data_IF_711433553203
#
_entry.id   IF_711433553203
#
_cell.length_a   1.000
_cell.length_b   1.000
_cell.length_c   1.000
_cell.angle_alpha   90.00
_cell.angle_beta   90.00
_cell.angle_gamma   90.00
#
_symmetry.space_group_name_H-M   'P 1'
#
loop_
_entity.id
_entity.type
_entity.pdbx_description
1 polymer ?
#
# COMPACT_ATOMS: atom_id res chain seq x y z
N UNK A 1 3.14 -10.49 -6.54
CA UNK A 1 4.50 -11.35 -6.79
C UNK A 1 5.47 -11.47 -4.98
N UNK A 2 5.30 -12.34 -4.03
CA UNK A 2 6.26 -11.95 -3.24
C UNK A 2 6.85 -13.91 -3.34
N UNK A 3 8.14 -13.84 -3.70
CA UNK A 3 8.85 -14.94 -2.88
C UNK A 3 8.91 -14.39 -1.21
N UNK A 4 8.11 -15.41 -0.61
CA UNK A 4 8.27 -15.12 0.81
C UNK A 4 9.09 -14.49 1.85
N UNK A 5 10.27 -14.47 1.50
CA UNK A 5 11.78 -14.30 1.89
C UNK A 5 12.49 -13.40 1.86
N UNK A 6 12.14 -12.75 0.21
CA UNK A 6 12.92 -11.58 -0.07
C UNK A 6 11.73 -10.24 -0.22
N UNK A 7 12.98 -9.30 0.59
CA UNK A 7 12.66 -7.86 0.51
C UNK A 7 12.08 -7.55 -1.21
N UNK A 8 11.24 -6.68 -1.35
CA UNK A 8 11.18 -6.06 -2.87
C UNK A 8 11.58 -4.83 -2.90
N UNK A 9 11.26 -3.97 -4.20
CA UNK A 9 11.60 -2.74 -4.20
C UNK A 9 10.82 -1.69 -3.70
N UNK A 10 10.79 -1.20 -2.58
CA UNK A 10 9.52 -0.30 -1.83
C UNK A 10 9.42 -0.98 -0.60
N UNK A 11 9.84 -1.86 -0.43
CA UNK A 11 9.91 -3.09 1.50
C UNK A 11 10.78 -2.61 1.96
N UNK A 12 11.53 -1.36 2.00
CA UNK A 12 12.75 -1.44 2.90
C UNK A 12 13.01 0.50 2.84
N UNK A 13 13.30 0.77 3.46
CA UNK A 13 14.08 2.66 3.78
C UNK A 13 15.07 2.44 2.59
N UNK A 14 15.60 1.64 1.93
CA UNK A 14 16.61 2.34 0.86
C UNK A 14 18.03 3.40 1.40
N UNK A 15 17.84 4.32 0.83
CA UNK A 15 18.93 5.24 1.21
C UNK A 15 18.57 6.20 2.16
N UNK A 16 17.34 6.00 2.63
CA UNK A 16 17.24 7.05 3.64
C UNK A 16 17.01 6.22 4.81
N UNK A 17 17.24 5.18 4.98
CA UNK A 17 17.86 4.22 6.24
C UNK A 17 16.90 3.69 7.18
N UNK A 18 17.02 3.13 7.98
CA UNK A 18 15.98 1.75 8.42
C UNK A 18 14.90 2.31 9.47
N UNK A 19 15.29 3.53 9.50
CA UNK A 19 13.46 4.47 10.36
C UNK A 19 12.87 4.58 9.83
N UNK A 20 12.86 4.33 7.91
CA UNK A 20 11.70 4.56 7.25
C UNK A 20 11.10 3.92 6.48
N UNK A 21 11.78 2.09 7.12
CA UNK A 21 11.40 1.14 6.76
C UNK A 21 9.71 0.91 7.23
N UNK A 22 8.49 0.35 5.76
CA UNK A 22 7.43 0.17 6.09
C UNK A 22 7.20 -0.75 7.30
N UNK A 23 6.45 -1.28 7.73
CA UNK A 23 5.65 -2.41 8.05
C UNK A 23 5.17 -3.30 7.12
N UNK A 24 5.70 -4.29 6.99
CA UNK A 24 5.47 -5.22 6.18
C UNK A 24 4.40 -6.32 7.01
N UNK A 25 3.46 -6.28 6.27
CA UNK A 25 2.10 -7.83 6.34
C UNK A 25 2.14 -8.03 5.56
N UNK A 26 2.31 -10.05 5.54
CA UNK A 26 1.96 -10.64 4.64
C UNK A 26 1.06 -11.67 5.04
N UNK A 27 0.20 -12.38 4.38
CA UNK A 27 -0.74 -13.17 4.50
C UNK A 27 0.07 -14.69 4.71
N UNK A 28 -0.50 -15.16 6.08
CA UNK A 28 0.38 -16.30 6.49
C UNK A 28 -0.89 -17.45 5.84
N UNK A 29 -0.33 -18.39 5.17
CA UNK A 29 -0.96 -19.68 4.29
C UNK A 29 -2.17 -19.41 3.98
N UNK A 30 -2.56 -19.40 2.32
CA UNK A 30 -3.99 -19.84 2.14
C UNK A 30 -3.66 -20.26 0.58
N UNK A 31 -5.31 -20.72 0.56
CA UNK A 31 -5.23 -22.19 -0.53
C UNK A 31 -4.98 -21.05 -1.92
N UNK A 32 -4.24 -21.27 -3.03
CA UNK A 32 -4.36 -20.40 -3.85
C UNK A 32 -5.65 -20.12 -4.82
N UNK A 33 -6.00 -19.33 -4.64
CA UNK A 33 -7.13 -18.87 -5.33
C UNK A 33 -8.63 -19.04 -4.57
N UNK A 34 -8.43 -19.49 -3.78
CA UNK A 34 -9.69 -19.92 -2.91
C UNK A 34 -9.59 -18.49 -1.79
N UNK A 35 -8.21 -18.38 -2.18
CA UNK A 35 -7.79 -17.06 -1.45
C UNK A 35 -8.06 -15.87 -0.38
N UNK A 36 -8.62 -16.88 0.73
CA UNK A 36 -9.05 -16.40 1.91
C UNK A 36 -7.71 -17.29 3.07
N UNK A 37 -6.77 -16.15 3.21
CA UNK A 37 -5.88 -15.62 4.44
C UNK A 37 -6.79 -15.51 5.47
N UNK A 38 -6.93 -16.16 6.54
CA UNK A 38 -7.46 -15.60 7.40
C UNK A 38 -6.70 -15.14 8.60
N UNK A 39 -5.51 -14.94 8.07
CA UNK A 39 -4.56 -13.91 8.91
C UNK A 39 -3.92 -13.10 8.16
N UNK A 40 -4.37 -11.57 7.93
CA UNK A 40 -3.32 -10.72 7.52
C UNK A 40 -2.11 -10.63 8.32
N UNK A 41 -1.64 -10.70 8.89
CA UNK A 41 -0.28 -10.64 9.54
C UNK A 41 -0.93 -10.59 10.78
N UNK A 42 -1.83 -10.86 11.24
CA UNK A 42 -3.11 -10.95 12.87
C UNK A 42 -1.85 -11.42 13.68
N UNK A 43 -1.25 -12.02 13.77
CA UNK A 43 -0.24 -13.37 14.30
C UNK A 43 1.00 -12.28 14.44
N UNK A 44 1.42 -11.20 13.40
CA UNK A 44 2.67 -10.71 14.42
C UNK A 44 2.26 -9.61 15.12
N UNK A 45 0.64 -9.20 15.32
CA UNK A 45 0.39 -8.06 16.39
C UNK A 45 -0.60 -9.33 17.77
N UNK A 46 -0.65 -10.69 17.51
CA UNK A 46 -0.64 -11.58 18.55
C UNK A 46 -0.21 -11.58 19.92
N UNK A 47 0.27 -10.04 20.31
CA UNK A 47 0.40 -9.77 21.79
C UNK A 47 -0.21 -10.34 22.50
N UNK A 48 -1.45 -11.58 22.57
CA UNK A 48 -1.62 -12.25 23.78
C UNK A 48 -0.92 -13.18 24.48
N UNK A 49 0.52 -12.91 24.72
CA UNK A 49 1.10 -13.52 25.43
C UNK A 49 2.28 -12.20 26.24
N UNK A 50 1.98 -10.79 25.70
CA UNK A 50 3.05 -9.84 26.30
C UNK A 50 2.07 -9.21 27.61
N UNK A 51 2.32 -9.62 28.77
CA UNK A 51 2.51 -8.29 29.68
C UNK A 51 2.56 -6.88 29.85
N UNK A 52 1.16 -6.39 29.08
CA UNK A 52 1.58 -4.44 28.96
C UNK A 52 2.00 -4.18 30.90
N UNK A 53 1.98 -4.45 31.71
CA UNK A 53 2.56 -3.94 32.90
C UNK A 53 3.82 -4.38 33.00
N UNK A 54 4.44 -5.75 32.04
CA UNK A 54 5.69 -5.75 31.88
C UNK A 54 6.49 -4.98 30.81
N UNK A 55 6.08 -4.85 29.89
CA UNK A 55 6.73 -3.61 28.97
C UNK A 55 6.80 -2.48 29.65
N UNK A 56 5.66 -1.92 29.98
CA UNK A 56 5.60 -0.41 30.62
C UNK A 56 6.49 -0.51 31.90
N UNK A 57 6.87 -1.38 32.69
CA UNK A 57 8.40 -0.87 33.79
C UNK A 57 9.37 -1.56 33.16
N UNK A 58 9.32 -2.37 31.91
CA UNK A 58 11.05 -2.17 30.94
C UNK A 58 11.08 -0.74 30.75
N UNK A 59 10.03 -0.36 29.83
CA UNK A 59 10.19 1.35 29.87
C UNK A 59 10.07 2.17 30.88
N UNK A 60 9.91 2.14 31.91
CA UNK A 60 9.92 2.99 33.08
C UNK A 60 11.91 2.77 33.38
N UNK A 61 12.26 1.62 33.44
CA UNK A 61 13.83 1.29 33.60
C UNK A 61 14.27 1.80 32.47
N UNK A 62 14.08 1.99 31.37
CA UNK A 62 14.86 1.97 29.87
C UNK A 62 14.85 3.52 30.27
N UNK A 63 13.57 4.44 30.48
CA UNK A 63 14.10 6.06 30.84
C UNK A 63 14.47 6.03 32.13
N UNK A 64 14.66 5.85 32.78
CA UNK A 64 15.94 5.92 34.37
C UNK A 64 16.95 5.84 34.10
N UNK A 65 17.38 4.49 32.66
CA UNK A 65 18.93 4.11 32.92
C UNK A 65 19.30 5.47 31.49
N UNK A 66 18.80 6.10 30.96
CA UNK A 66 18.85 7.14 29.83
C UNK A 66 19.33 8.21 30.57
N UNK A 67 18.70 8.70 31.55
CA UNK A 67 19.13 9.94 32.84
C UNK A 67 20.41 9.58 33.54
N UNK A 68 21.07 8.02 33.65
CA UNK A 68 22.65 8.08 33.93
C UNK A 68 23.49 8.45 33.06
N UNK A 69 24.51 9.49 33.85
CA UNK A 69 25.70 9.76 32.71
C UNK A 69 26.23 9.29 31.89
N UNK A 70 26.54 9.84 30.99
CA UNK A 70 26.64 8.48 29.26
C UNK A 70 26.44 7.44 29.18
N UNK A 71 25.03 7.15 28.98
CA UNK A 71 24.46 6.63 28.55
C UNK A 71 23.25 7.26 27.54
N UNK A 72 22.74 8.78 27.71
CA UNK A 72 22.03 8.78 26.88
C UNK A 72 22.27 8.93 25.39
N UNK A 73 23.82 9.42 24.88
CA UNK A 73 23.92 9.22 23.23
C UNK A 73 23.68 7.50 22.95
N UNK A 74 23.47 6.61 23.52
CA UNK A 74 23.41 5.34 23.33
C UNK A 74 21.97 4.87 22.43
N UNK A 75 20.87 5.63 23.36
CA UNK A 75 19.57 5.28 23.71
C UNK A 75 18.65 6.03 21.73
N UNK A 76 19.16 7.20 21.64
CA UNK A 76 18.70 8.35 20.72
C UNK A 76 18.33 7.86 19.94
N UNK A 77 19.38 6.58 19.35
CA UNK A 77 19.43 6.10 17.94
C UNK A 77 18.28 5.32 17.80
N UNK A 78 18.02 4.59 19.04
CA UNK A 78 16.76 3.47 19.47
C UNK A 78 15.57 4.00 19.91
N UNK A 79 15.42 5.09 20.06
CA UNK A 79 14.29 5.92 20.76
C UNK A 79 13.38 5.91 19.56
N UNK A 80 13.43 6.12 18.64
CA UNK A 80 12.33 6.10 17.21
C UNK A 80 11.70 4.66 17.31
N UNK A 81 12.91 3.65 17.04
CA UNK A 81 12.05 2.44 17.36
C UNK A 81 11.23 1.92 18.27
N UNK A 82 11.79 1.80 19.56
CA UNK A 82 11.08 1.64 20.67
C UNK A 82 9.82 2.12 21.03
N UNK A 83 9.92 3.97 20.94
CA UNK A 83 8.36 4.53 20.53
C UNK A 83 7.51 3.59 19.40
N UNK A 84 7.88 3.41 18.57
CA UNK A 84 7.04 2.73 17.15
C UNK A 84 6.46 1.49 17.49
N UNK A 85 7.65 0.42 18.50
CA UNK A 85 7.15 -0.64 18.73
C UNK A 85 6.16 -0.63 20.10
N UNK A 86 6.61 0.19 20.73
CA UNK A 86 5.54 0.61 21.76
C UNK A 86 4.40 0.77 21.73
N UNK A 87 3.99 2.09 20.74
CA UNK A 87 2.93 2.49 19.93
C UNK A 87 2.01 1.32 19.39
N UNK A 88 2.81 0.64 18.90
CA UNK A 88 2.26 -0.62 18.01
C UNK A 88 1.43 -1.54 19.14
N UNK A 89 2.36 -2.07 20.25
CA UNK A 89 2.92 -3.02 21.15
C UNK A 89 1.28 -2.95 21.76
N UNK A 90 1.34 -1.04 22.45
CA UNK A 90 -0.08 -0.78 23.47
C UNK A 90 -0.96 -0.12 22.63
N UNK A 91 -0.85 0.25 21.51
CA UNK A 91 -2.03 1.31 20.74
C UNK A 91 -2.87 -0.08 20.20
N UNK A 92 -3.99 0.00 21.07
CA UNK A 92 -5.74 -0.58 20.56
C UNK A 92 -6.17 -0.86 19.57
N UNK A 93 -6.24 0.75 18.72
CA UNK A 93 -6.50 0.78 17.24
C UNK A 93 -6.00 0.33 16.11
N UNK A 94 -4.79 0.02 16.23
CA UNK A 94 -4.04 -0.99 15.25
C UNK A 94 -4.64 -1.95 15.38
N UNK A 95 -4.31 -2.85 16.65
CA UNK A 95 -4.71 -4.07 16.58
C UNK A 95 -6.26 -4.52 16.28
N UNK A 96 -7.20 -3.65 16.87
CA UNK A 96 -8.27 -4.04 16.55
C UNK A 96 -8.90 -3.68 14.92
N UNK A 97 -7.78 -3.12 14.43
CA UNK A 97 -8.21 -2.62 13.26
C UNK A 97 -7.97 -4.23 12.45
N UNK A 98 -6.86 -5.27 13.07
CA UNK A 98 -6.51 -6.20 12.24
C UNK A 98 -7.70 -7.38 12.31
N UNK A 99 -8.71 -7.09 12.98
CA UNK A 99 -9.56 -7.88 13.60
C UNK A 99 -11.17 -7.38 12.50
N UNK A 100 -10.52 -8.04 11.54
CA UNK A 100 -11.72 -7.59 10.39
C UNK A 100 -13.07 -8.53 10.28
N UNK A 101 -12.75 -9.54 10.92
CA UNK A 101 -13.79 -10.26 11.43
C UNK A 101 -15.38 -9.88 12.48
N UNK A 102 -14.62 -8.70 12.92
CA UNK A 102 -15.72 -7.60 13.45
C UNK A 102 -16.84 -7.06 13.06
N UNK A 103 -16.11 -6.58 11.60
CA UNK A 103 -16.36 -5.67 10.66
C UNK A 103 -18.25 -6.55 10.10
N UNK A 104 -19.27 -5.63 9.98
CA UNK A 104 -20.34 -5.37 9.51
C UNK A 104 -20.63 -6.96 8.39
N UNK A 105 -21.13 -8.01 8.29
CA UNK A 105 -21.37 -9.37 7.46
C UNK A 105 -21.62 -8.64 6.37
N UNK A 106 -22.63 -7.92 5.61
CA UNK A 106 -22.29 -7.10 4.45
C UNK A 106 -21.58 -5.99 3.89
N UNK A 107 -20.46 -5.73 4.85
CA UNK A 107 -19.31 -4.77 4.64
C UNK A 107 -18.42 -5.85 4.28
N UNK A 108 -18.14 -7.17 4.84
CA UNK A 108 -17.09 -8.37 4.49
C UNK A 108 -17.35 -8.32 3.10
N UNK A 109 -18.63 -8.87 2.99
CA UNK A 109 -19.31 -9.51 1.80
C UNK A 109 -19.39 -8.76 0.76
N UNK A 110 -19.20 -6.93 1.03
CA UNK A 110 -18.83 -6.25 -0.48
C UNK A 110 -17.66 -6.19 -1.10
N UNK A 111 -16.85 -6.51 -0.27
CA UNK A 111 -15.45 -6.50 -0.42
C UNK A 111 -14.74 -8.05 -0.89
N UNK A 112 -15.74 -9.06 -0.71
CA UNK A 112 -15.39 -10.26 -1.12
C UNK A 112 -14.25 -10.94 -0.57
N UNK A 113 -14.51 -12.26 -0.43
CA UNK A 113 -13.95 -13.01 0.38
C UNK A 113 -12.21 -13.76 0.11
N UNK A 114 -12.01 -12.99 -1.00
CA UNK A 114 -10.80 -13.40 -1.80
C UNK A 114 -9.48 -12.47 -0.69
N UNK A 115 -8.17 -12.57 -0.83
CA UNK A 115 -7.38 -12.13 -0.25
C UNK A 115 -7.37 -10.31 -0.46
N UNK A 116 -7.16 -10.10 -2.01
CA UNK A 116 -7.49 -8.57 -2.34
C UNK A 116 -8.29 -7.86 -1.75
N UNK A 117 -9.52 -8.68 -1.14
CA UNK A 117 -10.76 -7.34 -0.85
C UNK A 117 -10.43 -7.33 0.64
N UNK A 118 -10.15 -8.71 1.76
CA UNK A 118 -9.74 -8.70 3.02
C UNK A 118 -8.25 -7.52 3.07
N UNK A 119 -7.43 -7.47 2.48
CA UNK A 119 -6.77 -6.40 2.08
C UNK A 119 -7.08 -5.35 1.64
N UNK A 120 -7.99 -4.96 1.21
CA UNK A 120 -8.31 -3.58 1.29
C UNK A 120 -9.48 -2.99 1.96
N UNK A 121 -10.03 -4.26 2.67
CA UNK A 121 -10.85 -3.92 3.71
C UNK A 121 -9.73 -3.46 4.95
N UNK A 122 -8.51 -4.03 5.47
CA UNK A 122 -8.13 -4.10 6.19
C UNK A 122 -7.42 -2.51 6.18
N UNK A 123 -6.89 -2.36 5.23
CA UNK A 123 -6.47 -0.68 4.56
C UNK A 123 -7.31 0.13 5.10
N UNK A 124 -8.45 0.33 4.69
CA UNK A 124 -9.46 1.15 5.25
C UNK A 124 -9.53 1.00 6.69
N UNK A 125 -9.85 -0.01 7.73
CA UNK A 125 -9.90 -0.18 8.66
C UNK A 125 -8.17 0.78 9.80
N UNK A 126 -7.10 0.26 8.69
CA UNK A 126 -5.64 1.11 9.44
C UNK A 126 -5.76 2.20 9.23
N UNK A 127 -6.72 3.21 7.97
CA UNK A 127 -6.59 4.52 7.65
C UNK A 127 -7.26 5.19 8.92
N UNK A 128 -8.57 4.07 9.20
CA UNK A 128 -9.18 4.73 10.68
C UNK A 128 -8.67 4.60 11.74
N UNK A 129 -7.54 3.82 11.81
CA UNK A 129 -6.96 3.86 12.98
C UNK A 129 -6.05 4.71 12.99
N UNK A 130 -5.84 5.65 12.32
CA UNK A 130 -4.78 6.86 11.80
C UNK A 130 -3.46 6.36 11.31
N UNK A 131 -3.12 5.59 10.10
CA UNK A 131 -2.35 5.19 9.54
C UNK A 131 -2.25 5.60 8.35
N UNK A 132 -1.01 6.79 7.86
CA UNK A 132 -1.37 7.84 7.45
C UNK A 132 -1.17 7.42 5.67
N UNK A 133 -0.10 6.63 6.09
CA UNK A 133 -0.58 5.65 4.13
C UNK A 133 -0.40 4.03 4.45
N UNK A 134 -0.89 3.15 3.55
CA UNK A 134 -1.35 1.76 3.45
C UNK A 134 -1.28 1.56 1.91
N UNK A 135 0.04 0.66 1.43
CA UNK A 135 0.37 0.17 0.16
C UNK A 135 -0.41 -1.26 0.79
N UNK A 136 -1.37 -1.81 -0.53
CA UNK A 136 -1.36 -3.25 -1.01
C UNK A 136 -1.42 -3.48 -2.27
N UNK A 137 -0.87 -4.43 -1.95
CA UNK A 137 -0.58 -5.55 -3.52
C UNK A 137 -1.63 -6.05 -3.85
N UNK A 138 -2.20 -5.64 -4.75
CA UNK A 138 -3.85 -5.84 -4.62
C UNK A 138 -3.98 -7.08 -6.30
N UNK A 139 -3.47 -8.58 -5.61
CA UNK A 139 -3.41 -9.85 -6.36
C UNK A 139 -4.52 -10.71 -6.22
N UNK A 140 -5.27 -11.06 -7.54
CA UNK A 140 -6.21 -11.85 -7.45
C UNK A 140 -6.39 -12.92 -6.38
N UNK A 141 -5.00 -13.37 -6.49
CA UNK A 141 -4.67 -15.06 -5.59
C UNK A 141 -3.39 -15.23 -5.41
N UNK A 142 -2.94 -16.42 -6.22
CA UNK A 142 -1.79 -16.88 -5.33
C UNK A 142 -0.45 -15.98 -5.18
N UNK A 143 -0.34 -15.96 -4.33
CA UNK A 143 0.80 -15.57 -3.32
C UNK A 143 2.11 -15.84 -4.20
N UNK A 144 2.08 -17.17 -4.39
CA UNK A 144 3.74 -17.63 -4.60
C UNK A 144 3.28 -17.57 -6.15
N UNK A 145 2.83 -17.01 -6.70
CA UNK A 145 3.23 -16.79 -8.53
C UNK A 145 3.34 -18.13 -9.08
N UNK A 146 2.27 -19.14 -8.42
CA UNK A 146 2.62 -20.46 -9.38
C UNK A 146 1.76 -20.59 -10.28
N UNK A 147 0.41 -19.85 -9.95
CA UNK A 147 -0.70 -20.71 -10.38
C UNK A 147 -1.30 -19.33 -11.42
N UNK A 148 -0.54 -18.68 -12.07
CA UNK A 148 -0.85 -17.15 -12.79
C UNK A 148 -1.63 -16.35 -13.03
N UNK A 149 -2.50 -16.62 -11.44
CA UNK A 149 -3.69 -15.36 -11.14
C UNK A 149 -2.92 -14.12 -11.11
N UNK A 150 -1.73 -13.43 -11.29
CA UNK A 150 -0.94 -12.30 -11.25
C UNK A 150 -1.10 -11.62 -12.68
N UNK A 151 -1.19 -10.27 -12.53
CA UNK A 151 -1.14 -9.37 -12.97
C UNK A 151 -0.19 -9.51 -14.49
N UNK A 152 0.61 -9.88 -14.26
CA UNK A 152 2.19 -10.51 -15.44
C UNK A 152 1.60 -11.31 -16.54
N UNK A 153 0.55 -11.02 -17.41
CA UNK A 153 -0.48 -11.79 -18.15
C UNK A 153 0.10 -11.93 -19.56
N UNK A 154 1.63 -12.60 -19.85
CA UNK A 154 2.54 -13.03 -20.80
C UNK A 154 2.09 -13.64 -21.63
N UNK A 155 0.82 -14.50 -21.03
CA UNK A 155 -0.38 -15.52 -22.00
C UNK A 155 -1.96 -15.68 -21.97
N UNK A 156 -2.36 -15.59 -22.58
CA UNK A 156 -3.68 -15.64 -22.36
C UNK A 156 -4.81 -14.54 -21.72
N UNK A 157 -3.96 -13.47 -21.74
CA UNK A 157 -4.12 -12.21 -21.28
C UNK A 157 -5.39 -11.77 -21.08
N UNK A 158 -6.22 -12.25 -22.03
CA UNK A 158 -7.90 -11.47 -22.31
C UNK A 158 -8.71 -12.19 -21.68
N UNK A 159 -8.51 -13.73 -21.12
CA UNK A 159 -9.57 -14.71 -20.49
C UNK A 159 -9.37 -14.64 -18.83
N UNK A 160 -7.72 -14.13 -18.40
CA UNK A 160 -7.53 -14.11 -17.53
C UNK A 160 -7.69 -12.70 -16.67
N UNK A 161 -7.87 -11.64 -17.42
CA UNK A 161 -8.08 -10.56 -17.28
C UNK A 161 -9.48 -10.75 -17.09
N UNK A 162 -10.41 -11.25 -18.19
CA UNK A 162 -12.11 -10.45 -17.93
C UNK A 162 -12.94 -12.06 -16.62
N UNK A 163 -12.20 -13.08 -16.69
CA UNK A 163 -12.66 -14.03 -15.66
C UNK A 163 -12.23 -14.24 -14.77
N UNK A 164 -11.02 -13.79 -14.59
CA UNK A 164 -10.61 -13.74 -12.42
C UNK A 164 -10.05 -12.40 -12.28
N UNK A 165 -9.33 -11.87 -13.08
CA UNK A 165 -8.61 -10.19 -12.24
C UNK A 165 -9.23 -9.52 -11.65
N UNK A 166 -10.29 -8.89 -13.38
CA UNK A 166 -10.85 -7.64 -13.25
C UNK A 166 -11.84 -7.91 -12.29
N UNK A 167 -12.60 -9.15 -12.18
CA UNK A 167 -14.34 -9.32 -11.40
C UNK A 167 -13.79 -9.33 -9.90
N UNK A 168 -12.61 -9.93 -9.37
CA UNK A 168 -12.10 -9.53 -7.86
C UNK A 168 -11.84 -8.26 -7.42
N UNK A 169 -10.93 -7.49 -8.32
CA UNK A 169 -10.15 -6.01 -8.60
C UNK A 169 -11.40 -5.30 -8.34
N UNK A 170 -12.27 -5.31 -9.58
CA UNK A 170 -13.65 -4.37 -9.54
C UNK A 170 -14.51 -4.24 -8.34
N UNK A 171 -15.17 -5.88 -8.16
CA UNK A 171 -15.38 -5.96 -6.58
C UNK A 171 -14.71 -5.18 -5.60
N UNK A 172 -13.54 -5.46 -5.62
CA UNK A 172 -12.76 -4.95 -4.20
C UNK A 172 -12.31 -3.38 -3.78
N UNK A 173 -12.28 -2.71 -5.01
CA UNK A 173 -12.00 -1.64 -5.20
C UNK A 173 -13.16 -0.60 -5.14
N UNK A 174 -14.61 -1.33 -5.41
CA UNK A 174 -15.86 -0.48 -5.92
C UNK A 174 -16.05 -0.32 -4.18
N UNK A 175 -15.92 -1.66 -3.62
CA UNK A 175 -16.53 -1.89 -2.35
C UNK A 175 -15.66 -0.92 -1.43
N UNK A 176 -13.95 -0.63 -1.47
CA UNK A 176 -13.92 0.43 -0.36
C UNK A 176 -14.53 1.92 -1.18
N UNK A 177 -14.41 2.13 -2.53
CA UNK A 177 -14.85 3.57 -2.67
C UNK A 177 -16.24 4.02 -2.09
N UNK A 178 -16.80 3.17 -2.13
CA UNK A 178 -18.08 2.74 -1.53
C UNK A 178 -18.42 2.73 -0.01
N UNK A 179 -17.53 2.14 0.85
CA UNK A 179 -17.29 2.26 2.29
C UNK A 179 -16.69 3.57 3.12
N UNK A 180 -15.77 4.42 1.95
CA UNK A 180 -15.08 5.26 2.14
C UNK A 180 -16.10 6.36 2.27
N UNK A 181 -16.68 6.30 0.84
CA UNK A 181 -18.08 7.92 0.33
C UNK A 181 -19.41 7.56 1.77
N UNK A 182 -19.76 5.81 1.68
CA UNK A 182 -20.93 5.57 3.16
C UNK A 182 -20.45 6.38 4.46
N UNK A 183 -19.01 6.16 4.57
CA UNK A 183 -18.68 6.39 5.97
C UNK A 183 -18.05 8.46 6.20
N UNK A 184 -18.50 8.53 4.63
CA UNK A 184 -17.62 10.21 4.62
C UNK A 184 -16.58 10.36 4.73
N UNK A 185 -15.74 9.40 4.37
CA UNK A 185 -14.12 9.46 4.61
C UNK A 185 -13.29 9.70 3.68
N UNK A 186 -13.76 9.57 2.09
CA UNK A 186 -13.18 9.35 0.73
C UNK A 186 -12.64 10.86 0.34
N UNK A 187 -13.39 12.30 0.96
CA UNK A 187 -12.66 13.41 0.98
C UNK A 187 -11.13 13.34 1.37
N UNK A 188 -10.99 12.87 2.59
CA UNK A 188 -10.10 12.97 3.15
C UNK A 188 -9.34 12.14 2.83
N UNK A 189 -9.54 10.47 2.52
CA UNK A 189 -8.32 9.90 1.91
C UNK A 189 -8.37 9.03 0.56
N UNK A 190 -7.27 9.65 -0.21
CA UNK A 190 -6.66 8.98 -1.39
C UNK A 190 -6.38 7.80 -1.40
N UNK A 191 -7.35 7.25 -2.77
CA UNK A 191 -6.89 6.07 -3.27
C UNK A 191 -6.18 5.86 -4.75
N UNK A 192 -5.08 5.54 -4.63
CA UNK A 192 -4.25 5.56 -5.83
C UNK A 192 -4.15 4.11 -6.39
N UNK A 193 -4.49 3.68 -7.47
CA UNK A 193 -4.17 2.45 -7.95
C UNK A 193 -3.23 2.53 -8.95
N UNK A 194 -1.77 2.36 -8.61
CA UNK A 194 -0.48 2.32 -9.42
C UNK A 194 -0.51 0.62 -10.11
N UNK A 195 0.36 0.97 -11.31
CA UNK A 195 1.18 0.16 -11.84
C UNK A 195 2.38 0.77 -11.99
N UNK A 196 3.62 -0.02 -12.19
CA UNK A 196 5.06 0.11 -12.66
C UNK A 196 5.19 0.11 -14.03
N UNK A 197 4.51 -0.41 -14.93
CA UNK A 197 4.17 0.12 -16.37
C UNK A 197 3.00 -0.86 -16.91
N UNK A 198 2.78 -0.46 -18.60
CA UNK A 198 1.68 -0.91 -19.41
C UNK A 198 1.59 -2.44 -20.04
N UNK A 199 1.27 -2.59 -20.82
CA UNK A 199 1.04 -3.81 -21.54
C UNK A 199 1.68 -3.30 -23.29
N UNK A 200 2.31 -4.30 -23.63
CA UNK A 200 2.57 -4.61 -25.35
C UNK A 200 0.78 -3.81 -25.58
N UNK A 201 0.53 -2.65 -26.98
CA UNK A 201 -0.75 -2.52 -27.70
C UNK A 201 -0.60 -4.02 -28.62
N UNK A 202 0.14 -4.44 -28.99
CA UNK A 202 0.50 -6.02 -29.65
C UNK A 202 0.03 -6.81 -28.60
N UNK A 203 -0.76 -7.91 -29.37
CA UNK A 203 -0.85 -9.49 -28.99
C UNK A 203 0.03 -9.99 -29.34
N UNK A 204 1.05 -11.04 -27.82
CA UNK A 204 2.07 -11.84 -28.47
C UNK A 204 1.97 -13.09 -29.14
N UNK A 205 1.97 -14.38 -29.65
CA UNK A 205 2.21 -15.38 -30.12
C UNK A 205 1.06 -16.54 -29.05
N UNK A 206 1.38 -16.37 -27.58
CA UNK A 206 0.23 -16.99 -26.38
C UNK A 206 -0.78 -16.28 -26.33
N UNK A 207 -1.30 -15.12 -26.76
CA UNK A 207 -2.69 -14.02 -26.52
C UNK A 207 -2.62 -13.76 -25.57
N UNK A 208 -0.86 -13.46 -25.23
CA UNK A 208 -0.57 -12.70 -23.83
C UNK A 208 0.12 -11.05 -24.46
N UNK A 209 -0.17 -10.36 -23.58
CA UNK A 209 1.05 -8.90 -23.89
C UNK A 209 1.73 -8.93 -22.97
N UNK A 210 3.06 -7.90 -23.24
CA UNK A 210 4.54 -8.27 -22.43
C UNK A 210 4.45 -6.70 -22.14
N UNK A 211 5.62 -6.81 -21.32
CA UNK A 211 5.99 -5.17 -20.22
C UNK A 211 6.27 -4.22 -21.68
N UNK A 212 5.40 -3.22 -21.42
CA UNK A 212 5.77 -1.69 -22.09
C UNK A 212 5.48 -0.96 -20.96
N UNK A 213 6.68 -0.04 -20.86
CA UNK A 213 6.70 1.24 -20.34
C UNK A 213 6.14 2.50 -21.15
N UNK A 214 6.21 2.39 -22.18
CA UNK A 214 5.89 3.57 -23.29
C UNK A 214 4.41 4.48 -22.94
N UNK A 215 3.31 3.80 -22.51
CA UNK A 215 2.06 4.42 -21.98
C UNK A 215 1.84 3.36 -20.84
N UNK A 216 0.77 3.78 -20.12
CA UNK A 216 0.06 3.13 -19.01
C UNK A 216 -0.88 3.83 -18.49
N UNK A 217 -2.00 3.80 -17.99
CA UNK A 217 -3.05 4.55 -17.30
C UNK A 217 -3.07 3.83 -15.44
N UNK A 218 -3.24 5.13 -14.40
CA UNK A 218 -3.47 4.96 -13.38
C UNK A 218 -4.78 5.82 -12.69
N UNK A 219 -5.33 4.87 -11.67
CA UNK A 219 -6.57 5.45 -11.61
C UNK A 219 -6.34 6.46 -9.89
N UNK A 220 -7.08 7.67 -10.01
CA UNK A 220 -6.78 8.22 -8.34
C UNK A 220 -8.66 8.32 -8.17
N UNK A 221 -8.83 8.51 -7.04
CA UNK A 221 -9.82 8.82 -6.03
C UNK A 221 -10.01 9.61 -4.65
N UNK A 222 -11.10 10.15 -4.43
CA UNK A 222 -10.75 10.77 -3.33
C UNK A 222 -9.95 11.36 -2.79
N UNK A 223 -9.92 12.52 -1.59
CA UNK A 223 -8.59 13.42 -1.48
C UNK A 223 -8.17 14.53 -1.90
N UNK A 224 -9.54 15.06 -2.56
CA UNK A 224 -10.00 16.55 -2.64
C UNK A 224 -9.66 16.07 -4.30
N UNK A 225 -9.41 15.20 -4.92
CA UNK A 225 -9.55 14.76 -6.40
C UNK A 225 -10.63 15.17 -7.21
N UNK A 226 -11.01 15.93 -8.42
CA UNK A 226 -12.71 15.40 -8.78
C UNK A 226 -12.39 14.50 -9.61
N UNK A 227 -13.41 13.98 -9.37
CA UNK A 227 -14.27 12.39 -9.96
C UNK A 227 -14.72 12.61 -11.44
N UNK A 228 -14.70 11.56 -12.31
CA UNK A 228 -15.39 11.57 -13.28
C UNK A 228 -14.36 12.14 -14.45
N UNK A 229 -13.32 12.48 -14.63
CA UNK A 229 -12.25 13.15 -15.64
C UNK A 229 -11.33 12.20 -16.20
N UNK A 230 -10.76 12.64 -17.38
CA UNK A 230 -9.82 11.75 -17.98
C UNK A 230 -8.96 13.11 -18.11
N UNK A 231 -7.88 12.48 -17.52
CA UNK A 231 -6.22 13.21 -18.00
C UNK A 231 -5.42 12.73 -18.28
N UNK A 232 -5.44 13.23 -20.04
CA UNK A 232 -4.14 12.37 -21.20
C UNK A 232 -5.10 11.83 -21.88
N UNK A 233 -4.39 11.29 -22.71
CA UNK A 233 -4.99 10.27 -23.76
C UNK A 233 -3.26 9.51 -25.04
N UNK A 234 -3.27 8.48 -24.95
CA UNK A 234 -2.55 7.74 -25.72
C UNK A 234 -3.16 8.23 -27.49
N UNK A 235 -1.87 7.84 -28.48
CA UNK A 235 -2.03 7.76 -29.67
C UNK A 235 -3.34 7.07 -30.07
N UNK A 236 -2.99 6.86 -31.52
CA UNK A 236 -4.50 5.86 -31.92
C UNK A 236 -3.82 4.53 -31.85
N UNK A 237 -2.96 3.78 -31.67
CA UNK A 237 -1.91 2.66 -30.97
C UNK A 237 -2.10 2.44 -29.85
N UNK A 238 -2.48 3.19 -28.81
CA UNK A 238 -2.17 3.08 -27.69
C UNK A 238 -0.20 2.72 -26.98
N UNK A 239 -0.04 3.25 -28.24
CA UNK A 239 1.56 2.95 -28.32
C UNK A 239 2.57 3.94 -27.54
N UNK A 240 1.64 5.23 -27.36
CA UNK A 240 2.91 6.66 -26.79
C UNK A 240 1.47 7.30 -26.15
N UNK A 241 1.84 8.48 -25.24
CA UNK A 241 1.17 9.48 -24.95
C UNK A 241 1.16 10.48 -25.95
N UNK A 242 0.04 11.15 -26.09
CA UNK A 242 -0.56 12.55 -27.10
C UNK A 242 -0.67 13.25 -26.38
N UNK A 243 -1.78 13.27 -25.46
CA UNK A 243 -2.56 14.55 -24.77
C UNK A 243 -1.92 14.73 -23.89
N UNK A 244 -2.07 15.89 -22.86
CA UNK A 244 -1.51 15.84 -21.71
C UNK A 244 -0.47 14.62 -21.26
N UNK A 245 0.95 14.35 -21.57
CA UNK A 245 1.16 13.83 -20.67
C UNK A 245 1.56 13.91 -19.84
N UNK A 246 1.60 12.35 -18.71
CA UNK A 246 2.85 13.13 -17.15
C UNK A 246 3.24 11.89 -17.30
N UNK A 247 4.28 11.92 -16.29
CA UNK A 247 5.47 11.34 -15.76
C UNK A 247 4.98 10.31 -14.41
N UNK A 248 5.72 9.33 -14.21
CA UNK A 248 5.47 8.92 -12.66
C UNK A 248 6.04 10.21 -12.01
N UNK A 249 7.09 10.83 -11.90
CA UNK A 249 7.55 12.31 -10.91
C UNK A 249 6.24 12.82 -10.95
N UNK A 250 5.36 13.48 -11.53
CA UNK A 250 4.31 14.09 -11.79
C UNK A 250 2.78 13.19 -11.02
N UNK A 251 2.85 12.40 -10.91
CA UNK A 251 2.32 11.17 -10.20
C UNK A 251 2.49 11.47 -8.68
N UNK A 252 3.81 11.11 -8.64
CA UNK A 252 4.16 11.62 -6.92
C UNK A 252 3.87 12.88 -6.58
N UNK A 253 4.39 14.26 -7.36
CA UNK A 253 4.11 15.60 -7.26
C UNK A 253 2.32 15.36 -6.50
N UNK A 254 1.48 14.98 -7.50
CA UNK A 254 0.02 14.68 -7.11
C UNK A 254 -0.17 14.00 -5.99
N UNK A 255 0.35 13.19 -5.60
CA UNK A 255 0.21 12.85 -4.40
C UNK A 255 0.41 13.42 -3.46
N UNK A 256 1.89 13.65 -3.17
CA UNK A 256 2.33 14.43 -2.03
C UNK A 256 1.43 15.80 -1.87
N UNK A 257 0.86 16.25 -2.69
CA UNK A 257 -0.05 17.63 -2.87
C UNK A 257 -1.20 17.08 -1.92
N UNK A 258 -2.29 15.95 -2.62
CA UNK A 258 -2.80 15.92 -1.86
C UNK A 258 -2.95 15.53 -0.15
N UNK A 259 -2.06 14.54 -0.37
CA UNK A 259 -1.39 14.78 1.67
C UNK A 259 -0.67 16.17 2.33
N UNK A 260 -0.89 17.16 1.50
CA UNK A 260 -0.74 18.47 1.90
C UNK A 260 0.65 18.59 2.54
N UNK A 261 1.54 17.78 1.52
CA UNK A 261 3.19 17.89 1.38
C UNK A 261 3.51 18.94 0.36
N UNK A 262 4.76 19.01 0.57
CA UNK A 262 5.17 20.11 -0.44
C UNK A 262 5.94 19.01 -1.36
N UNK A 263 5.87 19.19 -2.82
CA UNK A 263 6.47 18.51 -3.76
C UNK A 263 7.51 18.58 -3.89
N UNK A 264 8.34 20.12 -3.58
CA UNK A 264 9.11 20.29 -3.53
C UNK A 264 10.27 20.29 -2.03
N UNK A 265 9.84 19.56 -1.05
CA UNK A 265 9.91 19.02 -0.05
C UNK A 265 11.35 18.76 -0.19
N UNK A 266 12.87 19.03 0.85
CA UNK A 266 13.58 18.49 0.59
C UNK A 266 13.97 17.59 1.67
N UNK A 267 14.09 16.16 0.88
CA UNK A 267 14.54 14.50 1.86
C UNK A 267 16.44 14.89 2.06
N UNK A 268 16.76 14.73 3.01
CA UNK A 268 18.49 14.13 3.18
C UNK A 268 18.79 12.91 3.71
N UNK A 269 19.44 12.68 3.41
CA UNK A 269 20.07 11.22 3.16
C UNK A 269 20.78 10.59 5.05
N UNK A 270 21.57 9.98 5.18
CA UNK A 270 22.20 9.62 6.39
C UNK A 270 23.74 10.82 5.83
N UNK A 271 23.94 11.19 5.29
CA UNK A 271 25.27 11.40 4.98
C UNK A 271 24.67 13.13 5.05
N UNK A 272 23.50 13.71 4.64
CA UNK A 272 23.10 15.03 4.85
C UNK A 272 22.90 15.56 3.96
N UNK A 273 23.30 14.84 2.48
CA UNK A 273 23.08 15.42 1.08
C UNK A 273 21.76 15.47 1.35
N UNK A 274 21.06 16.54 0.12
CA UNK A 274 20.10 17.31 0.14
C UNK A 274 19.23 16.51 -1.77
N UNK A 275 17.72 16.09 -1.58
CA UNK A 275 17.43 15.63 -2.87
C UNK A 275 16.07 16.35 -2.77
N UNK A 276 15.60 16.96 -3.72
CA UNK A 276 13.88 17.48 -3.65
C UNK A 276 13.13 16.01 -3.45
N UNK A 277 11.98 15.80 -3.11
CA UNK A 277 10.96 14.73 -2.82
C UNK A 277 10.49 14.53 -4.43
N UNK A 278 10.27 14.78 -5.43
CA UNK A 278 10.43 14.74 -6.70
C UNK A 278 10.33 15.74 -7.54
N UNK A 279 11.04 15.41 -8.70
CA UNK A 279 11.29 16.43 -9.64
C UNK A 279 9.97 16.67 -10.61
N UNK A 280 8.97 15.93 -10.27
CA UNK A 280 7.18 16.14 -11.13
C UNK A 280 6.40 17.71 -10.86
N UNK A 281 5.67 17.70 -12.09
CA UNK A 281 4.58 18.79 -11.23
C UNK A 281 3.57 18.50 -11.16
N UNK A 282 2.23 19.00 -9.93
CA UNK A 282 1.22 18.78 -9.81
C UNK A 282 -0.02 18.26 -10.85
N UNK A 283 -0.37 17.58 -11.00
CA UNK A 283 -1.59 17.27 -11.51
C UNK A 283 -2.50 18.28 -11.82
N UNK A 284 -3.59 18.90 -12.90
CA UNK A 284 -4.34 19.62 -12.84
C UNK A 284 -6.35 18.91 -12.14
N UNK A 285 -5.92 18.13 -11.16
CA UNK A 285 -7.07 17.08 -10.96
C UNK A 285 -8.11 17.56 -9.71
N UNK A 286 -7.74 18.79 -8.97
CA UNK A 286 -8.10 19.41 -7.83
C UNK A 286 -9.03 20.18 -7.78
#
# INVERSE_FOLDING_TARGET
LVDNDTLQAGEYGGWLGVKYEPIIMRPTGGEPFAGVSRSLGAETFEIGKVDTARVSRREALRTRMEQLPGMAADFASHDHFHALARDILLGSAVREAHDIDREDPRVLESYGSHIGGRSLLLARRLTEAGVPVVQVCCAAGDLNGASGDMWDTHGDNFNRLKSRLLPVFDRSVSALLQDLADRGTLGNTLVAVLTDFGRTPRVNASAGRDHYPGVYSVALAGGGIRGGQVYGSSDGLGAFPRDRPCTPPDIHATLFHALGLSPRAELRDPLGRVFPATDGEVLELF
#
